data_IF_544039631792
#
_entry.id   IF_544039631792
#
_cell.length_a   1.000
_cell.length_b   1.000
_cell.length_c   1.000
_cell.angle_alpha   90.00
_cell.angle_beta   90.00
_cell.angle_gamma   90.00
#
_symmetry.space_group_name_H-M   'P 1'
#
loop_
_entity.id
_entity.type
_entity.pdbx_description
1 polymer ?
#
# COMPACT_ATOMS: atom_id res chain seq x y z
N UNK A 1 46.00 23.18 -10.42
CA UNK A 1 45.03 22.98 -11.60
C UNK A 1 44.51 21.80 -10.89
N UNK A 2 43.55 21.65 -9.60
CA UNK A 2 43.16 19.71 -9.59
C UNK A 2 41.43 20.00 -10.11
N UNK A 3 41.14 19.27 -10.73
CA UNK A 3 39.60 18.99 -11.48
C UNK A 3 39.33 18.01 -10.31
N UNK A 4 38.14 18.94 -9.68
CA UNK A 4 36.93 18.19 -8.70
C UNK A 4 36.47 16.78 -9.31
N UNK A 5 36.61 15.28 -9.32
CA UNK A 5 36.01 14.17 -9.35
C UNK A 5 34.57 14.63 -9.03
N UNK A 6 33.61 14.84 -9.53
CA UNK A 6 32.29 14.51 -9.39
C UNK A 6 32.05 13.00 -9.29
N UNK A 7 31.64 12.92 -8.07
CA UNK A 7 31.01 11.85 -7.18
C UNK A 7 29.90 11.79 -7.86
N UNK A 8 29.42 10.52 -8.88
CA UNK A 8 28.14 9.84 -9.60
C UNK A 8 27.28 9.31 -8.12
N UNK A 9 25.98 9.65 -8.25
CA UNK A 9 25.26 8.68 -7.18
C UNK A 9 25.06 7.81 -7.42
N UNK A 10 24.74 6.82 -6.39
CA UNK A 10 24.97 5.63 -6.30
C UNK A 10 23.51 4.93 -7.16
N UNK A 11 23.72 4.54 -8.21
CA UNK A 11 22.51 4.03 -8.95
C UNK A 11 21.78 3.02 -8.30
N UNK A 12 20.65 3.04 -7.60
CA UNK A 12 19.80 1.65 -7.59
C UNK A 12 20.64 0.59 -7.28
N UNK A 13 21.19 0.24 -6.10
CA UNK A 13 21.64 -0.95 -5.56
C UNK A 13 20.30 -1.79 -4.74
N UNK A 14 19.08 -1.66 -4.38
CA UNK A 14 18.06 -2.58 -3.82
C UNK A 14 17.73 -3.80 -4.63
N UNK A 15 17.96 -4.92 -4.52
CA UNK A 15 17.88 -6.00 -5.31
C UNK A 15 16.52 -7.10 -4.79
N UNK A 16 15.41 -6.64 -4.58
CA UNK A 16 14.81 -7.09 -5.67
C UNK A 16 13.48 -7.13 -6.27
N UNK A 17 12.97 -5.70 -5.65
CA UNK A 17 11.04 -5.42 -5.75
C UNK A 17 11.58 -3.73 -6.97
N UNK A 18 11.88 -2.97 -6.89
CA UNK A 18 12.23 -1.88 -8.14
C UNK A 18 12.43 -2.46 -9.27
N UNK A 19 13.47 -3.86 -9.33
CA UNK A 19 13.61 -4.10 -10.97
C UNK A 19 12.35 -5.06 -11.81
N UNK A 20 11.59 -5.78 -10.63
CA UNK A 20 10.64 -6.42 -11.31
C UNK A 20 9.03 -5.50 -11.77
N UNK A 21 9.23 -4.30 -11.29
CA UNK A 21 8.08 -3.20 -11.66
C UNK A 21 8.85 -2.65 -12.69
N UNK A 22 10.01 -2.11 -13.26
CA UNK A 22 10.58 -1.72 -14.05
C UNK A 22 10.07 -2.67 -15.54
N UNK A 23 10.19 -4.08 -15.04
CA UNK A 23 10.61 -4.96 -16.04
C UNK A 23 8.80 -5.02 -16.58
N UNK A 24 7.99 -5.23 -15.70
CA UNK A 24 6.66 -5.12 -15.93
C UNK A 24 6.16 -3.95 -16.79
N UNK A 25 6.63 -2.63 -16.87
CA UNK A 25 6.60 -1.46 -16.78
C UNK A 25 7.28 -1.14 -18.41
N UNK A 26 7.98 -1.94 -18.94
CA UNK A 26 8.59 -2.07 -20.01
C UNK A 26 8.51 -3.73 -20.65
N UNK A 27 7.30 -4.26 -20.59
CA UNK A 27 6.92 -5.56 -21.23
C UNK A 27 6.67 -5.31 -22.44
N UNK A 28 6.37 -5.89 -23.35
CA UNK A 28 5.78 -6.15 -24.85
C UNK A 28 4.18 -5.88 -24.20
N UNK A 29 3.60 -5.44 -24.91
CA UNK A 29 1.92 -5.33 -24.18
C UNK A 29 2.00 -4.97 -22.69
N UNK A 30 2.54 -4.22 -21.92
CA UNK A 30 2.25 -3.77 -20.75
C UNK A 30 1.11 -3.06 -20.82
N UNK A 31 0.36 -1.98 -21.10
CA UNK A 31 -0.45 -1.40 -20.75
C UNK A 31 -1.83 -2.83 -21.02
N UNK A 32 -1.91 -3.62 -21.85
CA UNK A 32 -3.08 -4.55 -21.71
C UNK A 32 -2.57 -5.31 -20.85
N UNK A 33 -1.59 -6.03 -20.19
CA UNK A 33 -0.94 -6.56 -19.21
C UNK A 33 -1.64 -5.56 -17.57
N UNK A 34 -1.23 -4.23 -18.01
CA UNK A 34 -1.82 -3.68 -16.08
C UNK A 34 -3.49 -3.88 -16.66
N UNK A 35 -3.45 -3.40 -17.50
CA UNK A 35 -5.44 -3.46 -17.95
C UNK A 35 -5.81 -4.53 -17.26
N UNK A 36 -5.42 -5.46 -17.80
CA UNK A 36 -6.09 -7.04 -17.53
C UNK A 36 -5.54 -7.40 -16.00
N UNK A 37 -4.65 -7.13 -15.43
CA UNK A 37 -4.31 -7.16 -14.08
C UNK A 37 -5.40 -6.61 -13.08
N UNK A 38 -5.40 -5.30 -13.50
CA UNK A 38 -6.30 -4.20 -12.61
C UNK A 38 -7.64 -4.72 -12.74
N UNK A 39 -8.48 -5.05 -13.57
CA UNK A 39 -9.67 -5.89 -13.97
C UNK A 39 -9.72 -7.20 -12.99
N UNK A 40 -8.90 -8.12 -13.16
CA UNK A 40 -8.53 -9.53 -12.57
C UNK A 40 -8.69 -9.45 -10.98
N UNK A 41 -8.17 -8.00 -10.49
CA UNK A 41 -7.96 -8.22 -9.05
C UNK A 41 -8.54 -7.11 -8.79
N UNK A 42 -10.20 -6.41 -9.61
CA UNK A 42 -10.18 -5.12 -8.60
C UNK A 42 -11.21 -5.23 -7.81
N UNK A 43 -12.39 -6.73 -7.61
CA UNK A 43 -12.99 -7.10 -6.77
C UNK A 43 -12.53 -8.01 -5.42
N UNK A 44 -11.62 -8.85 -5.68
CA UNK A 44 -10.82 -9.78 -5.07
C UNK A 44 -9.45 -9.57 -5.20
N UNK A 45 -8.68 -9.98 -3.69
CA UNK A 45 -7.35 -9.97 -3.82
C UNK A 45 -6.59 -11.18 -4.38
N UNK A 46 -7.21 -12.52 -4.08
CA UNK A 46 -6.81 -13.54 -4.76
C UNK A 46 -8.09 -13.77 -5.64
N UNK A 47 -7.55 -14.68 -6.55
CA UNK A 47 -8.15 -14.84 -7.80
C UNK A 47 -8.02 -16.65 -8.04
N UNK A 48 -8.62 -17.53 -8.19
CA UNK A 48 -8.06 -18.82 -8.51
C UNK A 48 -7.69 -19.23 -9.92
N UNK A 49 -6.37 -19.64 -10.30
CA UNK A 49 -5.98 -19.83 -11.39
C UNK A 49 -7.03 -20.18 -12.54
N UNK A 50 -7.60 -20.89 -12.34
CA UNK A 50 -8.46 -21.57 -13.39
C UNK A 50 -9.21 -20.17 -13.62
N UNK A 51 -9.91 -19.60 -12.91
CA UNK A 51 -10.18 -18.24 -13.46
C UNK A 51 -9.86 -17.65 -13.60
N UNK A 52 -8.25 -16.88 -13.68
CA UNK A 52 -7.50 -15.68 -14.35
C UNK A 52 -7.35 -16.99 -15.56
N UNK A 53 -7.09 -17.85 -15.77
CA UNK A 53 -6.55 -18.84 -17.03
C UNK A 53 -8.11 -18.35 -18.23
N UNK A 54 -9.23 -18.69 -17.72
CA UNK A 54 -10.29 -18.21 -18.45
C UNK A 54 -10.69 -16.60 -19.10
N UNK A 55 -10.15 -15.40 -18.18
CA UNK A 55 -10.47 -14.42 -18.02
C UNK A 55 -9.34 -14.13 -18.73
N UNK A 56 -8.03 -14.49 -19.03
CA UNK A 56 -7.22 -14.13 -19.70
C UNK A 56 -7.38 -14.71 -21.11
N UNK A 57 -7.77 -16.16 -21.71
CA UNK A 57 -8.19 -16.62 -22.79
C UNK A 57 -8.92 -15.66 -23.92
N UNK A 58 -10.21 -14.89 -22.73
CA UNK A 58 -10.93 -14.65 -23.52
C UNK A 58 -10.23 -13.24 -24.19
N UNK A 59 -9.66 -12.82 -23.15
CA UNK A 59 -8.94 -11.26 -23.34
C UNK A 59 -8.20 -11.27 -24.85
N UNK A 60 -7.77 -11.99 -24.62
CA UNK A 60 -6.27 -12.55 -25.82
C UNK A 60 -7.38 -12.46 -27.22
N UNK A 61 -8.20 -13.44 -26.85
CA UNK A 61 -8.70 -13.64 -28.31
C UNK A 61 -9.75 -12.34 -28.61
N UNK A 62 -10.19 -11.77 -28.32
CA UNK A 62 -10.69 -9.74 -27.88
C UNK A 62 -9.28 -9.07 -28.39
N UNK A 63 -8.10 -9.42 -27.72
CA UNK A 63 -7.08 -8.56 -28.88
C UNK A 63 -6.25 -9.33 -30.09
N UNK A 64 -6.88 -10.42 -30.22
CA UNK A 64 -6.44 -10.88 -31.70
C UNK A 64 -7.33 -10.40 -32.48
N UNK A 65 -8.88 -10.03 -32.32
CA UNK A 65 -9.92 -9.68 -32.82
C UNK A 65 -9.09 -8.35 -33.66
N UNK A 66 -9.08 -7.40 -32.58
CA UNK A 66 -8.60 -6.17 -32.45
C UNK A 66 -7.50 -5.94 -33.38
N UNK A 67 -6.30 -6.88 -33.67
CA UNK A 67 -5.09 -6.73 -34.03
C UNK A 67 -4.01 -6.06 -33.22
N UNK A 68 -4.57 -5.96 -31.38
CA UNK A 68 -3.59 -5.38 -30.79
C UNK A 68 -2.55 -6.15 -30.07
N UNK A 69 -3.08 -7.51 -30.02
CA UNK A 69 -2.22 -8.42 -29.46
C UNK A 69 -2.02 -9.61 -30.24
N UNK A 70 -1.05 -9.42 -31.12
CA UNK A 70 -1.29 -11.17 -32.13
C UNK A 70 -0.34 -12.25 -31.58
N UNK A 71 -1.02 -12.89 -30.31
CA UNK A 71 -0.26 -13.86 -29.98
C UNK A 71 -0.89 -15.69 -29.87
N UNK A 72 -0.11 -16.67 -30.29
CA UNK A 72 -0.89 -18.22 -30.61
C UNK A 72 -0.45 -18.45 -28.95
N UNK A 73 0.32 -18.08 -28.52
CA UNK A 73 0.36 -18.42 -26.71
C UNK A 73 -0.83 -18.53 -26.60
N UNK A 74 -0.84 -19.62 -25.43
CA UNK A 74 -2.41 -19.85 -24.48
C UNK A 74 -1.97 -18.85 -23.05
N UNK A 75 -3.47 -18.69 -22.58
CA UNK A 75 -2.87 -17.48 -21.30
C UNK A 75 -2.23 -18.67 -20.44
N UNK A 76 -2.14 -19.93 -20.18
CA UNK A 76 -1.47 -20.45 -19.10
C UNK A 76 0.08 -20.51 -19.23
N UNK A 77 0.17 -20.48 -20.24
CA UNK A 77 1.82 -19.91 -20.29
C UNK A 77 2.10 -18.30 -20.15
N UNK A 78 0.91 -17.39 -20.43
CA UNK A 78 1.41 -15.94 -20.27
C UNK A 78 1.53 -15.94 -18.31
N UNK A 79 0.27 -16.49 -18.00
CA UNK A 79 0.05 -16.51 -16.73
C UNK A 79 1.37 -17.21 -15.49
N UNK A 80 1.91 -18.29 -16.07
CA UNK A 80 3.19 -18.91 -15.21
C UNK A 80 4.51 -17.77 -16.36
N UNK A 81 4.37 -17.00 -17.12
CA UNK A 81 5.27 -15.91 -17.54
C UNK A 81 5.60 -15.38 -16.58
N UNK A 82 4.02 -14.56 -16.08
CA UNK A 82 4.31 -13.25 -15.05
C UNK A 82 4.19 -14.03 -13.71
N UNK A 83 4.08 -15.34 -12.87
CA UNK A 83 4.76 -15.51 -11.82
C UNK A 83 6.54 -15.58 -11.76
N UNK A 84 6.73 -16.25 -13.12
CA UNK A 84 8.03 -16.60 -13.06
C UNK A 84 8.85 -14.90 -12.93
N UNK A 85 8.66 -14.35 -13.51
CA UNK A 85 9.15 -12.75 -13.74
C UNK A 85 8.12 -12.15 -12.30
N UNK A 86 7.96 -12.58 -11.53
CA UNK A 86 7.46 -11.93 -10.09
C UNK A 86 6.39 -10.79 -10.09
N UNK A 87 5.58 -10.90 -11.17
CA UNK A 87 4.77 -10.00 -11.20
C UNK A 87 3.05 -10.53 -10.38
N UNK A 88 3.33 -11.84 -10.93
CA UNK A 88 2.30 -12.75 -9.90
C UNK A 88 2.54 -13.57 -9.04
N UNK A 89 1.85 -14.37 -8.00
CA UNK A 89 2.76 -15.11 -7.32
C UNK A 89 1.36 -15.86 -7.49
N UNK A 90 1.22 -17.57 -7.32
CA UNK A 90 0.48 -18.78 -7.33
C UNK A 90 0.49 -19.41 -5.84
N UNK A 91 -0.61 -19.90 -5.04
CA UNK A 91 -0.22 -20.08 -3.66
C UNK A 91 -1.64 -21.12 -3.72
N UNK A 92 -1.41 -22.55 -3.81
CA UNK A 92 -2.47 -23.82 -3.30
C UNK A 92 -3.88 -23.49 -4.37
N UNK A 93 -3.31 -23.35 -5.77
CA UNK A 93 -3.89 -22.50 -7.05
C UNK A 93 -5.03 -21.55 -6.84
N UNK A 94 -3.93 -20.95 -6.03
CA UNK A 94 -5.01 -19.28 -5.60
C UNK A 94 -3.58 -18.14 -6.07
N UNK A 95 -4.41 -17.34 -7.51
CA UNK A 95 -2.97 -16.31 -8.20
C UNK A 95 -3.29 -15.01 -6.77
N UNK A 96 -2.41 -14.43 -6.47
CA UNK A 96 -2.35 -13.19 -6.19
C UNK A 96 -1.20 -11.93 -6.89
N UNK A 97 -1.30 -10.79 -6.53
CA UNK A 97 -0.38 -9.76 -7.25
C UNK A 97 1.03 -9.46 -6.10
N UNK A 98 1.83 -9.46 -6.36
CA UNK A 98 3.26 -8.99 -5.76
C UNK A 98 3.27 -7.57 -5.96
N UNK A 99 4.08 -6.85 -5.07
CA UNK A 99 4.60 -5.65 -4.43
C UNK A 99 4.47 -5.01 -6.38
N UNK A 100 5.83 -5.72 -6.56
CA UNK A 100 6.07 -5.26 -8.08
C UNK A 100 5.30 -4.89 -9.11
N UNK A 101 4.03 -5.92 -9.19
CA UNK A 101 2.46 -5.72 -9.65
C UNK A 101 2.13 -4.40 -9.49
N UNK A 102 1.48 -4.56 -8.04
CA UNK A 102 1.12 -3.23 -7.41
C UNK A 102 1.47 -1.64 -7.75
N UNK A 103 3.05 -2.11 -7.34
CA UNK A 103 3.40 -0.54 -7.55
C UNK A 103 3.28 -0.28 -9.45
N UNK A 104 4.03 -1.08 -10.01
CA UNK A 104 3.34 -0.87 -11.53
C UNK A 104 2.32 -0.09 -11.84
N UNK A 105 1.07 -0.94 -11.61
CA UNK A 105 0.04 -1.02 -11.89
C UNK A 105 -0.42 1.18 -11.19
N UNK A 106 -0.18 0.94 -9.81
CA UNK A 106 -0.28 2.38 -9.43
C UNK A 106 0.15 3.64 -9.96
N UNK A 107 1.20 3.21 -10.41
CA UNK A 107 2.46 4.29 -11.28
C UNK A 107 1.67 4.29 -12.50
N UNK A 108 1.12 3.79 -12.98
CA UNK A 108 0.11 3.78 -14.63
C UNK A 108 -0.58 4.55 -14.20
N UNK A 109 -1.56 4.12 -13.41
CA UNK A 109 -2.72 5.25 -12.84
C UNK A 109 -2.39 6.48 -12.32
N UNK A 110 -1.50 7.09 -11.59
CA UNK A 110 -0.76 7.74 -11.63
C UNK A 110 -0.27 8.67 -12.78
N UNK A 111 -0.04 8.54 -14.03
CA UNK A 111 0.40 9.24 -14.88
C UNK A 111 -1.25 9.55 -15.76
N UNK A 112 -2.10 9.12 -15.52
CA UNK A 112 -3.25 9.58 -16.22
C UNK A 112 -3.61 10.69 -15.21
N UNK A 113 -3.50 10.49 -14.32
CA UNK A 113 -4.09 11.38 -12.92
C UNK A 113 -3.51 12.77 -12.59
N UNK A 114 -2.08 13.18 -13.83
CA UNK A 114 -1.48 14.47 -13.58
C UNK A 114 -2.67 15.43 -13.79
N UNK A 115 -3.33 15.74 -12.79
CA UNK A 115 -3.94 17.15 -13.00
C UNK A 115 -3.09 18.49 -12.36
N UNK A 116 -2.70 19.30 -12.66
CA UNK A 116 -2.31 20.91 -12.39
C UNK A 116 -2.69 20.85 -11.40
N UNK A 117 -3.29 20.99 -10.61
CA UNK A 117 -3.56 21.50 -9.55
C UNK A 117 -2.91 21.40 -8.24
N UNK A 118 -2.14 19.96 -8.18
CA UNK A 118 -1.67 19.54 -7.05
C UNK A 118 -0.98 20.11 -5.88
N UNK A 119 -0.58 21.56 -6.47
CA UNK A 119 0.76 22.32 -5.81
C UNK A 119 0.03 22.77 -4.31
N UNK A 120 -0.87 23.29 -4.18
CA UNK A 120 -1.70 23.81 -3.25
C UNK A 120 -2.10 23.04 -2.14
N UNK A 121 -2.61 21.66 -2.42
CA UNK A 121 -3.16 20.69 -1.64
C UNK A 121 -1.70 20.20 -1.08
N UNK A 122 -0.59 19.61 -1.68
CA UNK A 122 0.42 19.40 -0.95
C UNK A 122 1.12 19.94 -0.41
N UNK A 123 1.24 20.97 -0.14
CA UNK A 123 1.40 22.47 0.37
C UNK A 123 1.07 22.14 1.86
N UNK A 124 -0.34 22.02 1.79
CA UNK A 124 -1.34 21.65 3.10
C UNK A 124 -0.80 20.43 3.59
N UNK A 125 -0.77 19.36 2.92
CA UNK A 125 -0.06 18.19 3.47
C UNK A 125 1.23 18.43 4.13
N UNK A 126 2.25 19.04 3.12
CA UNK A 126 3.32 18.76 4.13
C UNK A 126 3.35 19.72 5.20
N UNK A 127 2.71 21.12 5.21
CA UNK A 127 2.39 21.52 6.48
C UNK A 127 2.24 20.78 7.61
N UNK A 128 0.87 20.33 7.32
CA UNK A 128 0.28 19.74 8.26
C UNK A 128 1.77 18.56 9.05
N UNK A 129 2.33 17.63 7.82
CA UNK A 129 3.09 17.21 8.88
C UNK A 129 4.72 17.60 9.06
N UNK A 130 5.28 18.55 8.82
CA UNK A 130 5.97 19.36 9.53
C UNK A 130 5.17 19.77 10.56
N UNK A 131 4.00 20.60 11.02
CA UNK A 131 3.42 20.24 12.12
C UNK A 131 3.64 19.66 13.19
N UNK A 132 2.90 18.23 12.59
CA UNK A 132 2.66 17.33 13.40
C UNK A 132 4.41 16.85 13.92
N UNK A 133 5.01 16.99 13.01
CA UNK A 133 6.64 16.39 13.50
C UNK A 133 7.13 17.35 14.40
N UNK A 134 7.27 18.42 14.52
CA UNK A 134 7.87 19.70 14.94
C UNK A 134 7.06 19.33 16.47
N UNK A 135 5.99 18.74 16.67
CA UNK A 135 5.45 18.73 18.03
C UNK A 135 6.09 17.61 18.31
N UNK A 136 6.22 16.51 17.90
CA UNK A 136 6.48 14.88 18.21
C UNK A 136 8.18 15.34 18.27
N UNK A 137 8.96 15.97 18.11
CA UNK A 137 10.42 15.76 18.25
C UNK A 137 11.16 16.48 19.43
N UNK A 138 10.12 17.61 19.84
CA UNK A 138 10.58 18.57 20.59
C UNK A 138 10.47 17.91 21.91
N UNK A 139 11.63 17.86 22.70
CA UNK A 139 12.05 17.14 24.37
C UNK A 139 11.15 17.82 24.79
N UNK A 140 10.83 19.49 25.24
CA UNK A 140 10.49 20.55 26.01
C UNK A 140 8.84 20.74 26.00
N UNK A 141 8.06 20.26 27.01
CA UNK A 141 6.85 20.31 27.51
C UNK A 141 6.28 21.64 26.87
N UNK A 142 7.08 22.88 27.13
CA UNK A 142 6.27 24.04 27.17
C UNK A 142 6.33 24.87 25.47
N UNK A 143 7.33 23.99 24.85
CA UNK A 143 7.39 24.32 23.47
C UNK A 143 6.32 23.84 22.89
N UNK A 144 6.51 22.05 23.10
CA UNK A 144 5.09 21.50 22.83
C UNK A 144 3.61 22.00 22.71
N UNK A 145 3.48 22.35 24.13
CA UNK A 145 2.40 23.24 24.70
C UNK A 145 2.36 24.48 23.60
N UNK A 146 2.82 25.27 23.41
CA UNK A 146 2.92 26.59 22.41
C UNK A 146 2.36 26.25 21.34
N UNK A 147 2.92 25.04 20.69
CA UNK A 147 2.97 24.55 19.45
C UNK A 147 1.37 24.26 19.21
N UNK A 148 1.08 23.59 20.27
CA UNK A 148 -0.57 22.70 20.42
C UNK A 148 -1.31 24.67 20.48
N UNK A 149 -1.17 25.31 21.37
CA UNK A 149 -2.20 26.59 21.26
C UNK A 149 -2.51 27.19 20.18
N UNK A 150 -0.68 27.29 20.11
CA UNK A 150 -1.44 28.32 18.15
C UNK A 150 -1.64 27.05 17.37
N UNK A 151 -2.23 25.99 17.26
CA UNK A 151 -3.20 25.03 16.31
C UNK A 151 -4.89 25.67 17.16
N UNK A 152 -4.56 25.62 18.38
CA UNK A 152 -5.98 25.51 18.44
C UNK A 152 -6.71 27.27 18.36
N UNK A 153 -5.53 28.12 18.35
CA UNK A 153 -6.18 29.67 17.61
C UNK A 153 -6.21 29.70 16.47
N UNK A 154 -6.02 28.73 15.98
CA UNK A 154 -6.07 28.55 14.15
C UNK A 154 -7.86 28.07 14.02
N UNK A 155 -7.69 26.95 15.04
CA UNK A 155 -9.11 26.60 14.79
C UNK A 155 -9.97 27.42 15.23
N UNK A 156 -10.16 28.00 16.25
CA UNK A 156 -10.74 28.66 17.25
C UNK A 156 -11.10 30.29 15.89
N UNK A 157 -10.13 30.53 15.28
CA UNK A 157 -10.52 31.72 14.10
C UNK A 157 -11.48 30.90 12.79
N UNK A 158 -11.31 29.97 12.39
CA UNK A 158 -11.82 29.24 11.57
C UNK A 158 -13.68 28.84 12.56
N UNK A 159 -13.49 28.47 13.46
CA UNK A 159 -14.81 28.36 14.25
C UNK A 159 -15.53 29.38 14.54
N UNK A 160 -14.78 30.80 14.42
CA UNK A 160 -15.31 32.17 14.58
C UNK A 160 -15.97 32.80 13.44
N UNK A 161 -15.18 32.59 12.38
CA UNK A 161 -15.67 32.99 11.16
C UNK A 161 -17.07 31.88 10.33
N UNK A 162 -16.70 30.98 11.30
CA UNK A 162 -18.12 30.14 10.47
C UNK A 162 -19.71 30.38 11.11
N UNK A 163 -19.47 30.90 12.61
CA UNK A 163 -20.54 31.76 13.39
C UNK A 163 -20.94 32.77 13.15
N UNK A 164 -20.00 33.68 13.00
CA UNK A 164 -20.37 35.06 11.75
C UNK A 164 -21.21 34.82 10.34
N UNK A 165 -20.79 33.78 9.95
CA UNK A 165 -21.77 33.30 8.64
C UNK A 165 -20.92 33.33 7.44
N UNK A 166 -19.43 33.03 8.20
CA UNK A 166 -18.47 33.51 6.50
C UNK A 166 -18.35 32.17 6.45
N UNK A 167 -18.95 30.95 5.26
CA UNK A 167 -18.56 29.88 4.80
C UNK A 167 -17.70 29.93 3.65
N UNK A 168 -16.30 29.90 3.67
CA UNK A 168 -15.94 29.13 2.74
C UNK A 168 -15.78 28.14 1.88
N UNK A 169 -16.72 27.99 0.71
CA UNK A 169 -16.77 26.42 0.38
C UNK A 169 -15.52 26.59 -0.98
N UNK A 170 -15.23 25.26 -0.99
CA UNK A 170 -14.57 25.03 -1.86
C UNK A 170 -14.83 24.93 -3.25
N UNK A 171 -13.91 25.32 -3.99
CA UNK A 171 -14.76 25.61 -5.56
C UNK A 171 -14.59 24.21 -6.04
N UNK A 172 -15.47 24.00 -7.20
CA UNK A 172 -15.31 22.75 -7.76
C UNK A 172 -14.01 22.01 -8.59
N UNK A 173 -13.26 22.77 -8.59
CA UNK A 173 -11.80 22.17 -9.08
C UNK A 173 -11.17 22.18 -7.74
N UNK A 174 -11.18 22.69 -6.60
CA UNK A 174 -10.75 21.96 -5.13
C UNK A 174 -11.11 20.97 -4.72
N UNK A 175 -12.27 20.76 -4.70
CA UNK A 175 -13.17 19.72 -4.35
C UNK A 175 -12.53 18.58 -5.11
N UNK A 176 -12.87 18.47 -6.50
CA UNK A 176 -11.81 17.18 -7.59
C UNK A 176 -10.65 16.73 -7.09
N UNK A 177 -9.72 18.11 -6.61
CA UNK A 177 -8.00 17.91 -6.72
C UNK A 177 -8.15 16.94 -5.39
N UNK A 178 -8.92 17.68 -3.89
CA UNK A 178 -9.17 17.20 -2.97
C UNK A 178 -9.22 15.62 -2.91
N UNK A 179 -10.56 15.55 -3.43
CA UNK A 179 -10.99 13.75 -3.39
C UNK A 179 -9.98 13.11 -3.79
N UNK A 180 -9.48 13.06 -5.20
CA UNK A 180 -8.56 12.18 -5.65
C UNK A 180 -7.21 12.50 -4.97
N UNK A 181 -6.91 13.69 -4.33
CA UNK A 181 -5.87 13.02 -3.29
C UNK A 181 -5.76 12.22 -2.34
N UNK A 182 -7.17 12.50 -1.66
CA UNK A 182 -7.43 11.16 -0.55
C UNK A 182 -7.61 10.07 -1.62
N UNK A 183 -8.31 9.82 -2.57
CA UNK A 183 -7.55 7.95 -2.94
C UNK A 183 -6.62 7.78 -3.43
N UNK A 184 -5.46 9.01 -3.70
CA UNK A 184 -3.96 8.16 -3.73
C UNK A 184 -3.60 8.17 -3.02
N UNK A 185 -4.07 8.93 -1.26
CA UNK A 185 -3.27 8.47 0.04
C UNK A 185 -3.49 7.20 0.59
N UNK A 186 -5.18 6.65 0.26
CA UNK A 186 -5.91 5.52 0.26
C UNK A 186 -5.11 4.87 -0.62
N UNK A 187 -5.08 4.67 -1.70
CA UNK A 187 -4.08 3.56 -2.52
C UNK A 187 -2.68 3.23 -2.48
N UNK A 188 -1.93 3.80 -1.79
CA UNK A 188 -1.00 3.59 -1.48
C UNK A 188 -1.13 2.87 -0.10
N UNK A 189 -1.53 2.66 0.77
CA UNK A 189 -2.07 2.11 1.96
C UNK A 189 -2.14 0.27 1.74
N UNK A 190 -3.08 0.28 1.17
CA UNK A 190 -3.24 -1.39 0.28
C UNK A 190 -1.88 -1.95 -0.03
N UNK A 191 -0.62 -1.33 -0.93
CA UNK A 191 0.26 -1.79 -1.46
C UNK A 191 1.42 -1.75 -0.47
N UNK A 192 1.33 -0.83 0.69
CA UNK A 192 2.19 -0.98 1.91
C UNK A 192 1.82 -2.51 2.60
N UNK A 193 0.61 -3.11 2.54
CA UNK A 193 0.77 -4.75 3.03
C UNK A 193 1.66 -5.33 1.86
N UNK A 194 1.37 -5.59 0.83
CA UNK A 194 1.85 -6.36 -0.47
C UNK A 194 3.59 -6.69 0.00
N UNK A 195 4.02 -5.17 0.25
CA UNK A 195 5.26 -4.79 0.61
C UNK A 195 6.02 -5.70 1.68
N UNK A 196 4.70 -5.51 2.76
CA UNK A 196 5.43 -6.57 4.34
C UNK A 196 5.02 -7.67 3.92
N UNK A 197 4.36 -8.14 3.36
CA UNK A 197 3.83 -9.52 3.18
C UNK A 197 5.07 -10.09 2.45
N UNK A 198 5.51 -9.37 1.48
CA UNK A 198 6.87 -9.50 0.97
C UNK A 198 8.14 -9.86 1.70
N UNK A 199 8.12 -9.06 2.20
CA UNK A 199 9.62 -8.92 2.96
C UNK A 199 9.20 -10.24 4.04
N UNK A 200 8.09 -10.39 4.55
CA UNK A 200 8.03 -11.48 5.23
C UNK A 200 8.38 -13.12 4.89
N UNK A 201 7.87 -13.04 3.39
CA UNK A 201 8.18 -13.83 2.57
C UNK A 201 9.94 -14.44 2.30
N UNK A 202 9.80 -13.27 1.80
CA UNK A 202 12.02 -13.12 1.87
C UNK A 202 12.51 -13.94 3.13
N UNK A 203 11.86 -13.41 4.54
CA UNK A 203 12.49 -14.16 5.46
C UNK A 203 12.09 -15.42 5.72
N UNK A 204 11.19 -15.69 5.43
CA UNK A 204 10.92 -17.13 5.77
C UNK A 204 11.69 -18.24 5.00
N UNK A 205 11.81 -17.87 3.49
CA UNK A 205 12.27 -18.79 2.68
C UNK A 205 13.73 -18.71 3.21
N UNK A 206 14.83 -17.61 3.64
CA UNK A 206 15.70 -17.79 4.53
C UNK A 206 16.02 -18.57 4.96
N UNK A 207 14.89 -18.46 5.86
CA UNK A 207 14.72 -19.74 7.46
C UNK A 207 14.96 -20.97 6.76
N UNK A 208 14.09 -21.17 5.56
CA UNK A 208 14.07 -22.93 5.04
C UNK A 208 15.36 -23.05 4.67
N UNK A 209 16.05 -21.82 3.64
CA UNK A 209 17.65 -22.57 3.32
C UNK A 209 18.64 -22.64 4.35
N UNK A 210 18.53 -22.02 4.98
CA UNK A 210 18.89 -21.90 6.56
C UNK A 210 19.35 -24.02 7.00
N UNK A 211 17.74 -23.97 7.34
CA UNK A 211 17.41 -25.18 7.84
C UNK A 211 17.71 -26.48 7.46
N UNK A 212 17.54 -26.56 5.14
CA UNK A 212 17.88 -27.38 5.04
C UNK A 212 19.40 -27.12 4.59
N UNK A 213 20.38 -26.38 4.71
CA UNK A 213 21.68 -26.16 4.47
C UNK A 213 22.52 -26.38 5.85
N UNK A 214 21.88 -26.70 6.92
CA UNK A 214 22.54 -26.81 8.42
C UNK A 214 22.18 -28.22 8.84
N UNK A 215 22.91 -28.59 9.61
CA UNK A 215 22.32 -29.97 10.64
C UNK A 215 21.98 -29.29 11.86
N UNK A 216 20.88 -28.56 11.49
CA UNK A 216 20.59 -27.64 13.02
C UNK A 216 19.31 -28.87 13.43
N UNK A 217 19.83 -28.64 14.99
CA UNK A 217 18.41 -29.15 15.72
C UNK A 217 17.33 -28.06 15.87
N UNK A 218 16.33 -29.24 16.63
CA UNK A 218 15.28 -28.21 16.41
C UNK A 218 15.17 -26.98 17.33
N UNK A 219 15.51 -27.17 17.94
CA UNK A 219 16.17 -25.82 19.16
C UNK A 219 16.85 -24.69 18.37
N UNK A 220 18.11 -25.10 17.44
CA UNK A 220 18.65 -23.91 16.53
C UNK A 220 17.85 -23.40 15.45
N UNK A 221 16.81 -23.87 15.20
CA UNK A 221 15.45 -23.31 14.30
C UNK A 221 14.97 -22.76 14.90
N UNK A 222 14.26 -22.97 16.25
CA UNK A 222 13.47 -21.93 16.69
C UNK A 222 13.80 -20.86 17.09
N UNK A 223 15.33 -20.83 17.99
CA UNK A 223 16.11 -19.39 18.17
C UNK A 223 16.06 -18.70 16.57
N UNK A 224 16.64 -19.30 15.58
CA UNK A 224 16.69 -18.60 14.51
C UNK A 224 15.68 -17.60 14.25
N UNK A 225 14.13 -18.37 13.98
CA UNK A 225 12.71 -18.21 13.96
C UNK A 225 12.91 -16.81 14.56
N UNK A 226 13.01 -16.96 15.68
CA UNK A 226 12.79 -15.04 17.22
C UNK A 226 14.13 -14.66 16.82
N UNK A 227 15.08 -14.78 16.12
CA UNK A 227 15.95 -13.85 16.08
C UNK A 227 15.74 -13.19 14.83
N UNK A 228 15.21 -13.76 13.86
CA UNK A 228 14.46 -13.03 12.34
C UNK A 228 13.20 -12.37 12.83
N UNK A 229 12.50 -12.92 13.57
CA UNK A 229 11.45 -12.17 13.78
C UNK A 229 11.31 -10.93 14.50
N UNK A 230 12.60 -10.76 15.68
CA UNK A 230 13.21 -9.94 16.04
C UNK A 230 14.03 -8.57 15.36
N UNK A 231 14.26 -9.13 14.20
CA UNK A 231 15.12 -8.23 12.88
C UNK A 231 13.96 -7.89 12.00
N UNK A 232 13.06 -8.24 11.76
CA UNK A 232 11.52 -8.67 10.93
C UNK A 232 10.70 -6.82 11.43
N UNK A 233 10.60 -7.43 13.01
CA UNK A 233 9.93 -5.97 13.77
C UNK A 233 11.28 -4.57 13.97
N UNK A 234 12.43 -4.99 13.09
CA UNK A 234 13.12 -3.63 13.17
C UNK A 234 13.37 -3.34 11.78
N UNK A 235 12.91 -3.99 10.11
CA UNK A 235 12.96 -3.86 9.47
C UNK A 235 12.15 -2.19 9.03
N UNK A 236 11.96 -1.29 8.27
CA UNK A 236 11.39 -0.28 7.65
C UNK A 236 9.69 -0.80 7.67
N UNK A 237 9.85 -1.75 6.95
CA UNK A 237 8.55 -2.42 6.71
C UNK A 237 7.79 -2.74 7.67
N UNK A 238 8.14 -3.74 9.17
CA UNK A 238 7.58 -3.94 9.88
C UNK A 238 7.82 -3.10 10.99
N UNK A 239 8.68 -2.06 11.32
CA UNK A 239 7.94 -1.57 12.34
C UNK A 239 7.06 -0.10 11.22
N UNK A 240 6.70 0.29 10.20
CA UNK A 240 5.66 0.78 9.61
C UNK A 240 4.52 -0.18 9.68
N UNK A 241 4.39 -0.80 9.63
CA UNK A 241 3.45 -2.03 10.15
C UNK A 241 2.81 -2.11 10.82
N UNK A 242 3.85 -2.33 12.01
CA UNK A 242 3.32 -2.21 13.20
C UNK A 242 2.33 -1.09 13.71
N UNK A 243 3.32 0.38 13.31
CA UNK A 243 2.12 1.63 13.78
C UNK A 243 1.06 1.69 13.15
N UNK A 244 1.08 0.99 12.09
CA UNK A 244 -0.28 1.13 11.18
C UNK A 244 -1.44 -0.02 11.94
N UNK A 245 -0.73 -0.85 12.07
CA UNK A 245 -1.32 -1.59 12.92
C UNK A 245 -2.47 -1.33 14.03
N UNK A 246 -1.64 -0.79 14.93
CA UNK A 246 -1.73 0.07 15.95
C UNK A 246 -2.98 0.76 16.21
N UNK A 247 -3.21 1.80 14.70
CA UNK A 247 -3.81 2.88 14.50
C UNK A 247 -5.10 1.84 13.87
N UNK A 248 -5.58 0.68 13.24
CA UNK A 248 -6.36 -0.34 12.90
C UNK A 248 -7.03 -0.66 14.33
N UNK A 249 -6.30 -1.05 15.09
CA UNK A 249 -7.16 -1.72 16.50
C UNK A 249 -7.69 -0.49 17.06
N UNK A 250 -7.52 0.47 16.98
CA UNK A 250 -8.14 1.59 17.86
C UNK A 250 -9.62 1.62 17.07
N UNK A 251 -10.59 1.29 17.86
CA UNK A 251 -11.75 0.89 17.06
C UNK A 251 -13.01 2.57 16.90
N UNK A 252 -12.23 3.07 17.98
CA UNK A 252 -12.87 4.59 17.91
C UNK A 252 -12.32 5.42 16.61
N UNK A 253 -11.30 5.24 16.13
CA UNK A 253 -10.32 6.33 15.29
C UNK A 253 -11.13 5.45 13.70
N UNK A 254 -11.02 3.94 13.84
CA UNK A 254 -11.22 3.45 12.67
C UNK A 254 -12.86 3.95 12.15
N UNK A 255 -13.36 4.02 13.39
CA UNK A 255 -15.05 4.30 13.03
C UNK A 255 -15.12 5.57 12.50
N UNK A 256 -14.10 6.74 13.50
CA UNK A 256 -14.44 8.03 13.17
C UNK A 256 -14.36 8.33 11.65
N UNK A 257 -12.90 7.87 11.08
CA UNK A 257 -12.75 7.81 9.65
C UNK A 257 -13.50 7.07 8.78
N UNK A 258 -14.16 6.21 9.18
CA UNK A 258 -15.33 5.35 8.11
C UNK A 258 -16.19 6.34 8.00
N UNK A 259 -16.94 7.01 8.83
CA UNK A 259 -17.94 7.67 9.33
C UNK A 259 -18.23 9.34 8.45
N UNK A 260 -16.43 9.41 8.83
CA UNK A 260 -15.92 10.98 8.06
C UNK A 260 -15.73 10.75 6.54
N UNK A 261 -15.77 9.44 5.82
CA UNK A 261 -15.27 8.84 4.57
C UNK A 261 -16.84 9.39 3.75
N UNK A 262 -17.37 7.96 4.80
CA UNK A 262 -19.49 7.93 4.26
C UNK A 262 -19.40 9.44 3.91
N UNK A 263 -19.55 10.30 4.78
CA UNK A 263 -20.35 11.81 4.75
C UNK A 263 -19.79 12.26 3.14
N UNK A 264 -18.09 12.59 2.74
CA UNK A 264 -17.85 12.69 2.04
C UNK A 264 -18.27 12.01 0.95
N UNK A 265 -18.15 10.72 0.77
CA UNK A 265 -18.53 10.20 -0.28
C UNK A 265 -20.23 10.42 -0.53
N UNK A 266 -20.82 10.79 0.44
CA UNK A 266 -22.47 11.28 0.03
C UNK A 266 -22.33 12.37 -0.47
N UNK A 267 -21.46 13.42 -0.73
CA UNK A 267 -21.51 14.91 -1.59
C UNK A 267 -21.25 15.27 -2.78
N UNK A 268 -21.31 16.45 -3.54
CA UNK A 268 -21.24 16.03 -4.59
C UNK A 268 -19.81 16.26 -5.10
N UNK A 269 -18.83 16.72 -4.52
CA UNK A 269 -17.66 16.47 -4.70
C UNK A 269 -16.95 14.56 -4.96
N UNK A 270 -18.14 13.47 -5.14
CA UNK A 270 -17.65 12.28 -5.16
C UNK A 270 -18.34 12.07 -6.29
N UNK A 271 -18.50 12.76 -6.92
CA UNK A 271 -18.90 12.64 -8.37
C UNK A 271 -17.70 12.87 -9.67
N UNK A 272 -16.58 13.56 -8.97
CA UNK A 272 -15.21 13.66 -9.55
C UNK A 272 -14.41 12.04 -9.48
N UNK A 273 -14.83 11.21 -8.85
CA UNK A 273 -14.43 9.94 -8.83
C UNK A 273 -14.94 9.03 -9.71
N UNK A 274 -14.17 8.37 -9.95
CA UNK A 274 -14.81 7.07 -10.78
C UNK A 274 -15.96 6.22 -10.31
N UNK A 275 -16.43 5.60 -10.62
CA UNK A 275 -17.63 4.60 -10.01
C UNK A 275 -16.37 2.89 -9.29
N UNK A 276 -15.12 3.19 -9.92
CA UNK A 276 -14.48 1.90 -8.85
C UNK A 276 -13.65 3.08 -7.50
N UNK A 277 -13.18 4.09 -7.92
CA UNK A 277 -12.63 4.88 -6.91
C UNK A 277 -13.46 4.77 -5.86
N UNK A 278 -14.66 5.28 -6.13
CA UNK A 278 -15.51 5.54 -4.97
C UNK A 278 -16.40 4.15 -4.16
N UNK A 279 -16.02 3.11 -5.04
CA UNK A 279 -16.27 1.44 -4.74
C UNK A 279 -14.89 1.41 -3.58
N UNK A 280 -13.87 1.55 -4.19
CA UNK A 280 -12.71 1.64 -3.47
C UNK A 280 -13.07 2.54 -1.71
N UNK A 281 -12.59 3.43 -2.12
CA UNK A 281 -12.94 4.44 -0.63
C UNK A 281 -13.94 4.03 0.16
N UNK A 282 -15.43 3.13 -0.36
CA UNK A 282 -16.25 2.59 0.25
C UNK A 282 -16.04 1.35 0.94
N UNK A 283 -14.85 0.90 0.70
CA UNK A 283 -14.48 -0.43 1.01
C UNK A 283 -12.97 -0.75 2.12
N UNK A 284 -12.33 0.40 1.87
CA UNK A 284 -11.17 0.69 2.14
C UNK A 284 -11.43 -0.13 3.91
N UNK A 285 -11.85 0.47 4.91
CA UNK A 285 -11.39 -0.26 6.03
C UNK A 285 -11.63 -1.46 5.98
N UNK A 286 -12.75 -2.31 5.48
CA UNK A 286 -12.98 -3.28 4.82
C UNK A 286 -11.96 -4.27 4.24
N UNK A 287 -11.24 -3.53 3.56
CA UNK A 287 -10.36 -3.81 2.69
C UNK A 287 -8.96 -4.12 3.60
N UNK A 288 -8.22 -3.18 4.64
CA UNK A 288 -7.16 -2.56 5.35
C UNK A 288 -7.43 -3.92 6.32
N UNK A 289 -8.44 -4.22 6.89
CA UNK A 289 -8.93 -5.23 8.15
C UNK A 289 -8.63 -6.42 7.65
N UNK A 290 -9.35 -6.86 6.28
CA UNK A 290 -8.69 -8.06 5.28
C UNK A 290 -7.47 -8.12 5.21
N UNK A 291 -6.75 -7.40 4.70
CA UNK A 291 -4.98 -7.58 4.12
C UNK A 291 -4.60 -7.27 5.59
N UNK A 292 -4.72 -7.20 6.66
CA UNK A 292 -3.78 -6.79 7.73
C UNK A 292 -4.34 -8.52 8.37
N UNK A 293 -5.17 -8.60 8.14
CA UNK A 293 -6.02 -10.58 8.76
C UNK A 293 -5.09 -11.27 7.96
N UNK A 294 -4.75 -10.85 6.71
CA UNK A 294 -3.86 -11.72 5.40
C UNK A 294 -2.58 -11.68 5.78
N UNK A 295 -2.10 -11.07 6.75
CA UNK A 295 -0.72 -10.88 6.75
C UNK A 295 -0.29 -11.34 7.71
N UNK A 296 -1.22 -11.53 8.81
CA UNK A 296 -1.17 -12.42 10.06
C UNK A 296 -1.61 -13.72 9.96
N UNK A 297 -2.23 -14.01 9.09
CA UNK A 297 -2.29 -15.27 8.34
C UNK A 297 -1.35 -16.29 7.99
N UNK A 298 -0.41 -15.63 6.88
CA UNK A 298 0.48 -16.05 6.14
C UNK A 298 1.68 -15.84 7.30
N UNK A 299 1.42 -14.91 8.30
CA UNK A 299 2.60 -14.83 9.29
C UNK A 299 1.97 -16.01 10.26
N UNK A 300 1.05 -17.25 10.32
CA UNK A 300 0.41 -17.88 11.12
C UNK A 300 1.80 -19.44 11.06
N UNK A 301 2.40 -19.60 10.03
CA UNK A 301 3.94 -20.33 10.17
C UNK A 301 4.97 -19.18 11.68
N UNK A 302 4.74 -18.20 12.22
CA UNK A 302 5.32 -17.93 12.82
C UNK A 302 4.34 -17.54 14.32
N UNK A 303 3.28 -17.25 13.92
CA UNK A 303 1.76 -16.75 14.72
C UNK A 303 1.23 -18.11 16.32
N UNK A 304 2.80 -19.07 16.90
CA UNK A 304 2.30 -19.72 17.92
C UNK A 304 2.91 -18.85 19.03
N UNK A 305 3.89 -17.94 18.64
CA UNK A 305 4.47 -17.02 19.49
C UNK A 305 4.03 -15.55 19.59
N UNK A 306 3.45 -15.17 18.18
CA UNK A 306 2.98 -13.67 18.08
C UNK A 306 1.74 -13.98 19.13
N UNK A 307 0.91 -15.04 19.07
CA UNK A 307 -0.49 -15.17 20.13
C UNK A 307 -0.01 -15.09 21.33
N UNK A 308 0.61 -16.09 21.76
CA UNK A 308 1.59 -15.60 23.26
C UNK A 308 1.61 -13.71 23.98
N UNK A 309 2.34 -13.34 22.61
CA UNK A 309 2.83 -11.92 22.83
C UNK A 309 1.89 -10.89 23.09
N UNK A 310 1.08 -11.26 22.07
CA UNK A 310 -0.29 -10.58 21.94
C UNK A 310 -1.60 -10.75 23.41
N UNK A 311 -1.45 -12.19 23.70
CA UNK A 311 -2.06 -12.57 25.11
C UNK A 311 -0.89 -11.42 25.80
N UNK A 312 0.31 -11.71 26.22
CA UNK A 312 0.93 -11.45 27.58
C UNK A 312 0.80 -9.82 27.75
N UNK A 313 0.28 -8.76 26.63
CA UNK A 313 0.13 -7.44 26.40
C UNK A 313 -1.27 -6.97 26.50
N UNK A 314 -2.54 -7.76 26.47
CA UNK A 314 -3.67 -7.83 27.07
C UNK A 314 -3.87 -7.88 28.62
N UNK A 315 -2.99 -8.01 29.10
CA UNK A 315 -3.37 -8.47 30.67
C UNK A 315 -2.25 -7.31 31.21
N UNK A 316 -1.89 -6.75 30.81
CA UNK A 316 -1.02 -5.51 30.90
C UNK A 316 -2.42 -3.85 30.95
N UNK A 317 -3.04 -4.18 30.58
CA UNK A 317 -3.95 -3.01 30.77
C UNK A 317 -4.85 -3.19 31.40
#
# INVERSE_FOLDING_TARGET
MHRGGLSRPPIFTSKSTPAASWKLLRADNSPFILAFLGELFSEESEVPFSRARVSLDAELVRCRELGLWETETGAGTYLNKWIREGWLREMDDMLTKTDASEVALRFSQGLDERSTGTTASHLRIVQEAVREFAVAISPNVDERVTLLEYRKAEIQREIDALRAGVVLELTELEQRERIREIYQLASVLTGDFRRVEDEIRQLDQEIRIQIIEGDSTRGDVLLSVLEKEALLAKTDAGSAFESFFDLLCDQNRTMELRDQLRSILNRPAAEHLTTQQRQFLNQLMRELSRESDRVFQNGREFACLYREWRCARKSCC
#
